data_IF_939269372429
#
_entry.id   IF_939269372429
#
_cell.length_a   1.000
_cell.length_b   1.000
_cell.length_c   1.000
_cell.angle_alpha   90.00
_cell.angle_beta   90.00
_cell.angle_gamma   90.00
#
_symmetry.space_group_name_H-M   'P 1'
#
loop_
_entity.id
_entity.type
_entity.pdbx_description
1 polymer ?
#
# COMPACT_ATOMS: atom_id res chain seq x y z
N UNK A 1 -12.60 25.50 63.60
CA UNK A 1 -13.39 24.86 62.43
C UNK A 1 -12.26 24.02 61.53
N UNK A 2 -11.84 23.07 61.44
CA UNK A 2 -10.85 22.44 60.85
C UNK A 2 -10.59 21.58 59.44
N UNK A 3 -10.20 22.21 58.75
CA UNK A 3 -9.02 21.15 57.59
C UNK A 3 -9.75 19.57 57.83
N UNK A 4 -11.08 19.64 57.44
CA UNK A 4 -11.37 18.44 56.59
C UNK A 4 -12.01 18.65 54.87
N UNK A 5 -12.53 19.93 54.60
CA UNK A 5 -13.24 20.33 53.42
C UNK A 5 -12.61 21.07 52.24
N UNK A 6 -11.23 20.98 52.94
CA UNK A 6 -9.72 21.23 51.29
C UNK A 6 -9.63 20.32 50.73
N UNK A 7 -9.47 19.46 51.21
CA UNK A 7 -8.90 18.04 50.80
C UNK A 7 -9.89 17.39 49.86
N UNK A 8 -10.75 17.46 49.95
CA UNK A 8 -11.92 16.61 48.82
C UNK A 8 -12.02 17.52 47.47
N UNK A 9 -11.87 18.78 47.68
CA UNK A 9 -11.84 19.56 46.65
C UNK A 9 -10.65 19.40 45.50
N UNK A 10 -9.75 18.90 46.30
CA UNK A 10 -7.83 18.57 45.34
C UNK A 10 -8.11 17.03 44.47
N UNK A 11 -9.16 15.56 45.18
CA UNK A 11 -9.86 14.66 44.46
C UNK A 11 -10.62 14.98 43.70
N UNK A 12 -11.18 16.18 43.66
CA UNK A 12 -12.32 16.11 42.43
C UNK A 12 -11.86 16.47 41.33
N UNK A 13 -10.83 17.39 41.39
CA UNK A 13 -10.30 17.93 40.12
C UNK A 13 -9.29 16.96 39.45
N UNK A 14 -8.58 15.89 39.92
CA UNK A 14 -8.28 15.36 39.12
C UNK A 14 -9.08 14.02 38.93
N UNK A 15 -9.43 13.63 39.13
CA UNK A 15 -11.00 12.67 38.48
C UNK A 15 -11.53 13.51 37.35
N UNK A 16 -11.63 14.47 36.85
CA UNK A 16 -12.19 15.43 35.87
C UNK A 16 -11.11 16.15 34.96
N UNK A 17 -9.39 16.12 35.31
CA UNK A 17 -8.87 16.15 34.54
C UNK A 17 -8.18 15.18 33.83
N UNK A 18 -8.55 13.82 34.47
CA UNK A 18 -8.53 12.36 33.70
C UNK A 18 -9.56 12.13 32.43
N UNK A 19 -10.27 12.82 31.90
CA UNK A 19 -11.34 12.38 31.14
C UNK A 19 -10.59 13.46 30.35
N UNK A 20 -9.30 13.54 29.37
CA UNK A 20 -8.91 14.11 28.70
C UNK A 20 -9.42 12.96 27.53
N UNK A 21 -10.37 13.12 26.73
CA UNK A 21 -10.57 12.16 25.30
C UNK A 21 -9.16 10.95 24.93
N UNK A 22 -9.96 9.88 25.95
CA UNK A 22 -9.07 8.49 25.77
C UNK A 22 -10.61 8.28 24.61
N UNK A 23 -10.60 8.77 23.35
CA UNK A 23 -10.67 8.07 22.13
C UNK A 23 -9.53 6.82 21.94
N UNK A 24 -10.19 6.10 22.63
CA UNK A 24 -9.04 4.70 22.14
C UNK A 24 -9.47 4.29 20.88
N UNK A 25 -8.72 4.28 20.29
CA UNK A 25 -8.33 4.87 18.74
C UNK A 25 -8.80 3.02 18.54
N UNK A 26 -10.25 3.01 17.71
CA UNK A 26 -10.60 2.20 17.87
C UNK A 26 -10.29 1.32 16.47
N UNK A 27 -8.97 0.46 16.24
CA UNK A 27 -8.10 -0.14 15.31
C UNK A 27 -9.58 -0.68 14.60
N UNK A 28 -10.24 -0.81 13.53
CA UNK A 28 -11.76 -1.36 12.78
C UNK A 28 -10.85 -2.50 12.93
N UNK A 29 -11.44 -3.83 12.65
CA UNK A 29 -11.09 -5.21 11.80
C UNK A 29 -10.93 -4.64 10.48
N UNK A 30 -9.78 -6.05 10.05
CA UNK A 30 -9.24 -5.67 9.03
C UNK A 30 -10.15 -6.04 8.09
N UNK A 31 -10.30 -5.16 7.11
CA UNK A 31 -11.41 -5.75 5.79
C UNK A 31 -11.56 -7.11 5.22
N UNK A 32 -12.45 -7.63 5.37
CA UNK A 32 -12.51 -8.80 4.75
C UNK A 32 -12.64 -8.26 3.20
N UNK A 33 -11.78 -9.58 2.96
CA UNK A 33 -11.68 -9.51 1.38
C UNK A 33 -13.00 -9.98 0.27
N UNK A 34 -13.64 -9.25 0.06
CA UNK A 34 -15.05 -9.66 -1.34
C UNK A 34 -14.45 -9.54 -2.21
N UNK A 35 -14.78 -10.68 -3.15
CA UNK A 35 -14.61 -10.53 -5.03
C UNK A 35 -15.83 -8.94 -5.21
N UNK A 36 -14.98 -8.55 -6.17
CA UNK A 36 -15.99 -7.34 -6.95
C UNK A 36 -16.42 -7.99 -7.84
N UNK A 37 -17.44 -7.24 -8.26
CA UNK A 37 -17.70 -6.88 -9.81
C UNK A 37 -17.35 -5.97 -10.70
N UNK A 38 -16.24 -6.60 -11.48
CA UNK A 38 -15.71 -5.24 -12.09
C UNK A 38 -16.29 -5.35 -13.32
N UNK A 39 -17.15 -5.65 -13.55
CA UNK A 39 -18.03 -6.17 -15.13
C UNK A 39 -18.97 -5.34 -14.98
N UNK A 40 -19.25 -4.88 -14.41
CA UNK A 40 -20.27 -2.97 -13.83
C UNK A 40 -19.80 -1.75 -14.42
N UNK A 41 -18.49 -1.94 -14.75
CA UNK A 41 -17.93 -0.56 -14.82
C UNK A 41 -18.20 0.13 -15.95
N UNK A 42 -18.06 1.27 -16.29
CA UNK A 42 -18.39 2.42 -17.58
C UNK A 42 -16.86 1.70 -18.33
N UNK A 43 -16.28 1.54 -17.99
CA UNK A 43 -14.71 1.29 -18.48
C UNK A 43 -14.56 0.04 -18.53
N UNK A 44 -13.25 -0.77 -19.60
CA UNK A 44 -12.82 -2.28 -19.65
C UNK A 44 -12.32 -2.32 -18.23
N UNK A 45 -12.21 -3.64 -17.35
CA UNK A 45 -11.38 -3.34 -16.09
C UNK A 45 -10.62 -4.78 -16.51
N UNK A 46 -9.71 -5.02 -15.63
CA UNK A 46 -8.63 -5.90 -15.85
C UNK A 46 -9.06 -7.56 -15.60
N UNK A 47 -9.45 -7.19 -14.49
CA UNK A 47 -10.27 -7.91 -13.66
C UNK A 47 -11.94 -8.78 -14.45
N UNK A 48 -12.52 -7.82 -15.08
CA UNK A 48 -13.95 -8.32 -15.73
C UNK A 48 -13.41 -9.53 -17.15
N UNK A 49 -14.10 -10.50 -16.56
CA UNK A 49 -14.13 -11.42 -17.14
C UNK A 49 -12.45 -12.53 -17.80
N UNK A 50 -11.92 -12.07 -16.95
CA UNK A 50 -10.59 -12.61 -17.10
C UNK A 50 -10.36 -14.09 -17.01
N UNK A 51 -9.89 -14.74 -18.32
CA UNK A 51 -9.84 -16.14 -18.42
C UNK A 51 -8.93 -16.91 -17.63
N UNK A 52 -7.84 -16.26 -17.02
CA UNK A 52 -7.30 -16.63 -16.39
C UNK A 52 -5.78 -17.03 -17.24
N UNK A 53 -5.61 -16.34 -18.17
CA UNK A 53 -4.80 -17.17 -19.18
C UNK A 53 -3.34 -15.66 -19.35
N UNK A 54 -2.35 -16.46 -19.64
CA UNK A 54 -1.22 -15.51 -19.93
C UNK A 54 -1.43 -15.00 -21.02
N UNK A 55 -0.57 -13.47 -21.31
CA UNK A 55 -0.89 -12.98 -22.93
C UNK A 55 -0.11 -13.34 -23.68
N UNK A 56 0.02 -12.69 -24.93
CA UNK A 56 0.50 -13.21 -25.99
C UNK A 56 2.05 -12.99 -25.93
N UNK A 57 2.88 -11.67 -24.81
CA UNK A 57 4.07 -11.96 -24.62
C UNK A 57 4.72 -12.85 -23.22
N UNK A 58 3.92 -13.57 -22.79
CA UNK A 58 4.56 -14.51 -21.56
C UNK A 58 4.91 -15.55 -22.55
N UNK A 59 6.29 -16.21 -22.09
CA UNK A 59 6.30 -17.04 -22.55
C UNK A 59 6.49 -18.46 -21.95
N UNK A 60 6.06 -20.23 -23.00
CA UNK A 60 5.26 -20.96 -22.45
C UNK A 60 5.45 -21.41 -20.87
N UNK A 61 6.83 -20.72 -20.60
CA UNK A 61 7.51 -21.43 -19.05
C UNK A 61 6.46 -20.55 -18.17
N UNK A 62 5.97 -19.80 -18.39
CA UNK A 62 5.33 -18.19 -17.50
C UNK A 62 5.06 -19.27 -16.36
N UNK A 63 4.70 -18.27 -15.45
CA UNK A 63 3.88 -19.10 -14.29
C UNK A 63 3.92 -17.87 -13.53
N UNK A 64 2.48 -17.73 -12.92
CA UNK A 64 2.11 -16.95 -12.15
C UNK A 64 2.44 -17.61 -10.42
N UNK A 65 3.36 -16.76 -9.41
CA UNK A 65 3.72 -17.56 -8.16
C UNK A 65 2.71 -16.80 -7.37
N UNK A 66 2.58 -18.06 -6.54
CA UNK A 66 1.22 -18.23 -5.54
C UNK A 66 1.82 -17.48 -4.08
N UNK A 67 1.86 -15.97 -3.69
CA UNK A 67 1.97 -15.66 -2.73
C UNK A 67 1.18 -15.98 -1.58
N UNK A 68 1.99 -17.14 -0.81
CA UNK A 68 1.19 -17.83 0.64
C UNK A 68 1.38 -16.36 1.39
N UNK A 69 0.32 -16.34 2.53
CA UNK A 69 0.18 -15.74 3.36
C UNK A 69 2.00 -15.35 4.31
N UNK A 70 3.16 -15.95 4.57
CA UNK A 70 4.02 -15.70 4.88
C UNK A 70 4.68 -14.49 4.06
N UNK A 71 4.80 -15.01 2.45
CA UNK A 71 5.40 -13.86 2.03
C UNK A 71 4.46 -12.91 1.51
N UNK A 72 3.24 -12.89 1.96
CA UNK A 72 2.71 -11.54 1.87
C UNK A 72 2.82 -10.87 2.67
N UNK A 73 3.08 -11.08 3.98
CA UNK A 73 3.42 -10.39 5.14
C UNK A 73 4.72 -10.28 5.13
N UNK A 74 5.87 -10.90 4.71
CA UNK A 74 7.46 -10.35 4.74
C UNK A 74 6.97 -9.37 3.65
N UNK A 75 6.49 -9.62 2.21
CA UNK A 75 6.58 -8.10 1.55
C UNK A 75 6.19 -7.19 2.20
N UNK A 76 5.05 -7.15 2.72
CA UNK A 76 3.96 -5.63 3.33
C UNK A 76 5.27 -5.05 4.69
N UNK A 77 5.43 -6.11 5.46
CA UNK A 77 7.06 -6.03 6.16
C UNK A 77 8.34 -5.60 5.96
N UNK A 78 8.62 -5.59 5.22
CA UNK A 78 9.79 -5.00 4.61
C UNK A 78 9.59 -3.43 3.71
N UNK A 79 8.54 -3.31 2.80
CA UNK A 79 7.80 -2.53 2.85
C UNK A 79 8.19 -1.13 3.84
N UNK A 80 7.44 -1.82 4.85
CA UNK A 80 7.09 -0.66 6.13
C UNK A 80 8.22 -0.44 7.00
N UNK A 81 9.50 -1.47 6.92
CA UNK A 81 10.49 -0.94 7.35
C UNK A 81 11.21 0.27 6.70
N UNK A 82 11.15 -0.33 5.13
CA UNK A 82 11.67 1.58 4.91
C UNK A 82 10.89 2.31 4.53
N UNK A 83 9.29 2.46 4.92
CA UNK A 83 8.91 3.47 5.08
C UNK A 83 8.80 4.16 7.04
N UNK A 84 9.25 3.19 7.79
CA UNK A 84 9.59 3.28 9.02
C UNK A 84 11.01 4.34 9.21
N UNK A 85 11.69 4.12 8.69
CA UNK A 85 12.88 4.59 7.85
C UNK A 85 13.28 6.00 7.61
N UNK A 86 11.75 6.38 6.60
CA UNK A 86 11.73 7.57 6.17
C UNK A 86 11.03 8.54 6.76
N UNK A 87 10.22 7.77 7.63
CA UNK A 87 9.30 8.71 8.48
C UNK A 87 9.67 9.41 9.55
N UNK A 88 10.82 8.80 9.80
CA UNK A 88 11.78 9.32 11.17
C UNK A 88 12.47 10.39 10.58
N UNK A 89 13.23 10.96 8.88
CA UNK A 89 13.91 11.79 8.59
C UNK A 89 15.10 11.23 8.59
N UNK A 90 15.41 9.37 8.51
CA UNK A 90 16.40 8.78 8.35
C UNK A 90 17.28 8.80 7.11
N UNK A 91 17.13 9.58 6.15
CA UNK A 91 17.34 9.64 4.80
C UNK A 91 17.81 11.08 4.33
N UNK A 92 18.87 10.94 3.59
CA UNK A 92 19.43 12.42 3.11
C UNK A 92 18.19 13.33 2.60
N UNK A 93 17.77 14.49 2.18
CA UNK A 93 16.76 15.61 1.53
C UNK A 93 15.45 14.43 1.47
N UNK A 94 15.18 14.44 2.50
CA UNK A 94 13.88 13.49 3.03
C UNK A 94 13.54 13.88 4.35
N UNK A 95 12.40 15.38 4.96
CA UNK A 95 12.49 15.59 6.18
C UNK A 95 11.44 14.46 6.75
N UNK A 96 11.35 14.79 8.20
CA UNK A 96 10.19 13.72 8.47
C UNK A 96 8.93 14.15 8.64
N UNK A 97 8.29 12.59 8.77
CA UNK A 97 6.95 12.25 7.82
C UNK A 97 5.92 12.56 9.31
N UNK A 98 5.38 13.74 8.82
CA UNK A 98 4.06 14.26 10.14
C UNK A 98 3.07 12.87 9.84
N UNK A 99 2.90 12.26 8.60
CA UNK A 99 1.80 11.24 8.96
C UNK A 99 2.06 10.14 7.23
N UNK A 100 2.38 9.12 7.61
CA UNK A 100 2.62 7.92 7.18
C UNK A 100 2.12 6.61 7.27
N UNK A 101 0.97 6.16 6.79
CA UNK A 101 0.31 5.01 7.16
C UNK A 101 1.03 3.64 7.11
N UNK A 102 0.91 3.10 7.87
CA UNK A 102 1.65 1.35 7.79
C UNK A 102 0.40 0.80 7.03
N UNK A 103 1.29 -0.07 5.78
CA UNK A 103 0.87 -0.60 4.93
C UNK A 103 0.04 -1.86 5.46
N UNK A 104 -1.07 -2.41 5.16
CA UNK A 104 -1.41 -3.51 5.21
C UNK A 104 -1.84 -4.45 3.66
N UNK A 105 -1.69 -5.91 3.78
CA UNK A 105 -1.76 -6.26 2.51
C UNK A 105 -3.22 -6.43 2.04
N UNK A 106 -3.26 -6.52 1.12
CA UNK A 106 -5.27 -5.92 0.38
C UNK A 106 -5.16 -6.98 -0.58
N UNK A 107 -6.18 -8.10 -0.78
CA UNK A 107 -6.28 -9.54 -1.73
C UNK A 107 -7.22 -8.91 -2.54
N UNK A 108 -7.39 -8.01 -2.86
CA UNK A 108 -8.44 -7.47 -3.90
C UNK A 108 -6.85 -6.54 -4.64
N UNK A 109 -6.59 -5.83 -4.37
CA UNK A 109 -4.95 -5.46 -5.26
C UNK A 109 -4.32 -6.40 -5.72
N UNK A 110 -3.79 -7.68 -4.96
CA UNK A 110 -3.06 -8.86 -5.38
C UNK A 110 -3.62 -9.59 -6.10
N UNK A 111 -4.85 -9.48 -6.35
CA UNK A 111 -5.73 -10.46 -7.32
C UNK A 111 -5.71 -9.65 -8.85
N UNK A 112 -5.86 -8.09 -8.61
CA UNK A 112 -5.70 -7.43 -10.10
C UNK A 112 -3.43 -7.30 -10.03
N UNK A 113 -2.96 -7.28 -9.15
CA UNK A 113 -1.72 -7.18 -9.63
C UNK A 113 -1.29 -8.37 -9.66
N UNK A 114 -1.45 -9.82 -9.56
CA UNK A 114 -1.57 -11.18 -10.31
C UNK A 114 -2.31 -11.10 -11.87
N UNK A 115 -3.39 -10.46 -12.43
CA UNK A 115 -3.72 -10.52 -13.57
C UNK A 115 -3.31 -9.09 -14.24
N UNK A 116 -2.38 -7.98 -13.86
CA UNK A 116 -1.08 -7.32 -14.44
C UNK A 116 0.09 -8.05 -14.72
N UNK A 117 0.55 -8.69 -14.26
CA UNK A 117 1.82 -9.15 -14.36
C UNK A 117 1.45 -10.26 -15.11
N UNK A 118 0.45 -11.28 -15.25
CA UNK A 118 0.00 -12.31 -16.07
C UNK A 118 0.43 -11.69 -17.70
N UNK A 119 0.46 -10.67 -17.71
CA UNK A 119 0.75 -9.51 -19.68
C UNK A 119 2.38 -9.97 -19.94
N UNK A 120 3.15 -10.39 -18.76
CA UNK A 120 4.60 -10.75 -18.69
C UNK A 120 5.24 -9.24 -19.76
N UNK A 121 4.58 -8.16 -19.48
CA UNK A 121 4.99 -6.49 -19.86
C UNK A 121 5.09 -5.39 -19.09
N UNK A 122 5.96 -4.68 -19.19
CA UNK A 122 6.10 -3.79 -18.58
C UNK A 122 5.42 -2.38 -18.81
N UNK A 123 4.42 -2.37 -20.19
CA UNK A 123 3.94 -1.32 -20.83
C UNK A 123 2.45 -0.97 -20.09
N UNK A 124 2.33 -0.07 -20.16
CA UNK A 124 0.78 0.45 -19.33
C UNK A 124 0.08 -0.53 -19.06
N UNK A 125 -0.49 -0.04 -18.27
CA UNK A 125 -1.87 -1.23 -17.95
C UNK A 125 -3.31 -0.09 -18.17
N UNK A 126 -3.67 -0.69 -19.57
CA UNK A 126 -4.02 0.32 -20.40
C UNK A 126 -5.89 -0.12 -20.03
N UNK A 127 -6.28 -0.76 -18.92
CA UNK A 127 -7.81 -1.25 -18.52
C UNK A 127 -7.63 -0.60 -17.06
N UNK A 128 -8.90 -0.28 -16.60
CA UNK A 128 -9.10 -0.04 -15.07
C UNK A 128 -8.51 -1.11 -14.43
N UNK A 129 -7.90 -0.54 -13.38
CA UNK A 129 -7.74 -1.61 -11.82
C UNK A 129 -8.30 -0.77 -10.78
N UNK A 130 -9.02 -0.68 -10.61
CA UNK A 130 -10.15 -0.05 -9.32
C UNK A 130 -10.45 -1.35 -8.77
N UNK A 131 -10.27 -1.16 -7.08
CA UNK A 131 -10.64 -2.07 -6.06
C UNK A 131 -11.81 -1.34 -5.68
N UNK A 132 -12.37 -2.14 -4.76
CA UNK A 132 -13.46 -2.21 -3.59
C UNK A 132 -13.21 -0.68 -3.18
N UNK A 133 -11.77 -0.76 -2.31
CA UNK A 133 -11.44 0.55 -1.31
C UNK A 133 -10.34 1.27 -2.09
N UNK A 134 -10.11 1.11 -3.38
CA UNK A 134 -8.89 2.04 -4.11
C UNK A 134 -9.86 2.59 -5.39
N UNK A 135 -10.63 3.71 -5.53
CA UNK A 135 -11.04 4.12 -7.36
C UNK A 135 -9.42 4.79 -7.63
N UNK A 136 -8.93 4.99 -7.26
CA UNK A 136 -7.19 5.31 -8.26
C UNK A 136 -5.96 4.56 -7.56
N UNK A 137 -6.46 3.37 -7.93
CA UNK A 137 -4.95 2.79 -6.92
C UNK A 137 -3.53 3.63 -7.92
N UNK A 138 -2.47 2.83 -7.23
CA UNK A 138 -1.51 3.32 -7.59
C UNK A 138 -0.85 1.98 -8.03
N UNK A 139 0.63 1.89 -8.51
CA UNK A 139 0.96 0.71 -8.92
C UNK A 139 2.73 1.16 -9.21
N UNK A 140 3.09 0.01 -9.23
CA UNK A 140 4.97 -0.37 -9.32
C UNK A 140 4.75 -1.69 -10.34
N UNK A 141 5.93 -1.45 -11.14
CA UNK A 141 6.13 -2.52 -11.75
C UNK A 141 7.98 -2.78 -12.11
N UNK A 142 8.43 -3.80 -12.25
CA UNK A 142 9.53 -4.09 -12.39
C UNK A 142 10.08 -5.85 -12.78
N UNK A 143 10.84 -5.96 -13.77
CA UNK A 143 11.70 -6.57 -14.22
C UNK A 143 13.32 -7.32 -13.93
N UNK A 144 13.11 -8.24 -13.70
CA UNK A 144 14.81 -8.07 -13.32
C UNK A 144 15.04 -9.88 -14.28
N UNK A 145 16.39 -10.14 -14.45
CA UNK A 145 16.68 -11.53 -15.33
C UNK A 145 17.87 -11.64 -14.31
N UNK A 146 17.81 -13.22 -13.82
CA UNK A 146 19.22 -13.67 -13.26
C UNK A 146 19.43 -14.88 -13.96
N UNK A 147 21.02 -15.42 -14.26
CA UNK A 147 21.18 -16.30 -14.91
C UNK A 147 20.46 -17.70 -14.45
N UNK A 148 19.89 -18.90 -15.02
CA UNK A 148 19.21 -19.81 -14.66
C UNK A 148 20.24 -20.82 -13.84
N UNK A 149 20.97 -20.87 -13.99
CA UNK A 149 22.51 -21.19 -13.00
C UNK A 149 22.06 -20.51 -11.56
N UNK A 150 21.85 -19.43 -11.55
CA UNK A 150 21.66 -18.90 -10.56
C UNK A 150 20.37 -18.86 -9.49
N UNK A 151 19.96 -19.97 -8.95
CA UNK A 151 18.67 -20.34 -8.08
C UNK A 151 18.18 -19.36 -7.15
N UNK A 152 17.34 -18.25 -6.95
CA UNK A 152 16.82 -17.63 -6.27
C UNK A 152 15.67 -18.25 -5.65
N UNK A 153 15.69 -17.84 -3.99
CA UNK A 153 14.52 -18.30 -3.10
C UNK A 153 13.17 -17.22 -3.77
N UNK A 154 12.62 -17.09 -3.65
CA UNK A 154 10.95 -16.59 -3.27
C UNK A 154 11.17 -15.15 -2.56
N UNK A 155 11.81 -15.36 -1.18
CA UNK A 155 12.49 -14.22 -0.49
C UNK A 155 13.66 -13.27 -1.01
N UNK A 156 14.20 -14.00 -1.40
CA UNK A 156 15.27 -13.59 -2.44
C UNK A 156 14.66 -12.02 -3.60
N UNK A 157 14.36 -13.00 -4.13
CA UNK A 157 13.36 -12.25 -5.22
C UNK A 157 12.76 -10.87 -4.65
N UNK A 158 11.78 -11.20 -4.00
CA UNK A 158 11.13 -9.91 -3.42
C UNK A 158 11.87 -9.32 -2.28
N UNK A 159 13.15 -9.37 -1.54
CA UNK A 159 13.59 -8.49 -1.19
C UNK A 159 14.48 -7.24 -2.24
N UNK A 160 15.49 -8.46 -3.78
CA UNK A 160 15.69 -8.16 -4.69
C UNK A 160 14.55 -6.58 -5.43
N UNK A 161 13.42 -6.81 -5.63
CA UNK A 161 12.90 -6.03 -6.05
C UNK A 161 12.90 -4.47 -5.28
N UNK A 162 12.38 -5.00 -3.73
CA UNK A 162 11.85 -3.66 -3.06
C UNK A 162 12.92 -2.86 -3.06
N UNK A 163 14.04 -3.76 -2.64
CA UNK A 163 15.77 -3.21 -2.59
C UNK A 163 15.55 -1.69 -3.98
N UNK A 164 15.17 -2.33 -4.93
CA UNK A 164 15.29 -1.53 -6.13
C UNK A 164 14.72 0.33 -5.77
N UNK A 165 13.28 -0.46 -5.33
CA UNK A 165 12.72 0.47 -5.45
C UNK A 165 13.11 1.34 -4.13
N UNK A 166 13.25 0.85 -3.15
CA UNK A 166 14.10 1.84 -2.24
C UNK A 166 15.11 2.52 -2.52
N UNK A 167 16.17 1.66 -3.36
CA UNK A 167 17.44 2.47 -3.79
C UNK A 167 17.04 3.57 -4.54
N UNK A 168 16.18 4.07 -5.27
CA UNK A 168 15.94 4.97 -6.05
C UNK A 168 16.09 6.66 -5.11
N UNK A 169 16.13 6.07 -3.53
CA UNK A 169 15.86 7.44 -2.65
C UNK A 169 17.59 8.19 -3.01
N UNK A 170 18.44 7.57 -3.55
CA UNK A 170 19.88 8.38 -3.43
C UNK A 170 19.56 9.21 -4.73
N UNK A 171 18.62 9.55 -5.58
CA UNK A 171 18.33 10.75 -6.42
C UNK A 171 17.02 11.37 -5.99
N UNK A 172 17.18 11.62 -5.07
CA UNK A 172 15.78 12.40 -3.93
C UNK A 172 16.94 13.65 -3.55
N UNK A 173 16.07 14.66 -4.36
CA UNK A 173 15.76 16.12 -3.95
C UNK A 173 15.17 16.90 -2.96
N UNK A 174 15.17 18.11 -2.27
CA UNK A 174 14.10 18.48 -1.41
C UNK A 174 13.01 18.83 -1.85
N UNK A 175 13.29 18.57 -3.51
CA UNK A 175 11.73 19.26 -4.32
C UNK A 175 10.71 17.81 -4.84
N UNK A 176 11.78 16.79 -4.61
CA UNK A 176 10.73 15.47 -5.18
C UNK A 176 9.80 15.44 -5.03
N UNK A 177 9.66 15.34 -3.54
CA UNK A 177 8.46 14.99 -2.50
C UNK A 177 7.08 15.58 -3.51
N UNK A 178 7.51 17.05 -4.10
CA UNK A 178 6.32 17.57 -4.43
C UNK A 178 6.28 17.49 -6.09
N UNK A 179 7.55 17.26 -7.05
CA UNK A 179 7.37 17.29 -8.11
C UNK A 179 7.13 16.02 -8.95
N UNK A 180 7.56 15.28 -8.07
CA UNK A 180 7.79 13.49 -8.66
C UNK A 180 9.38 13.16 -9.53
N UNK A 181 10.09 14.17 -9.42
CA UNK A 181 11.27 13.65 -9.94
C UNK A 181 12.72 14.25 -9.40
N UNK A 182 13.46 13.18 -9.84
CA UNK A 182 14.67 12.86 -9.18
C UNK A 182 15.90 13.74 -9.90
N UNK A 183 17.07 13.78 -9.20
CA UNK A 183 18.00 14.49 -9.35
C UNK A 183 18.64 14.19 -11.10
N UNK A 184 18.60 15.44 -11.88
CA UNK A 184 19.28 15.25 -13.49
C UNK A 184 18.05 14.25 -14.16
N UNK A 185 16.78 14.38 -13.82
CA UNK A 185 15.48 13.35 -14.72
C UNK A 185 15.67 12.09 -13.98
N UNK A 186 16.19 11.68 -13.36
CA UNK A 186 16.33 10.22 -12.78
C UNK A 186 14.80 9.81 -12.41
N UNK A 187 14.75 8.66 -12.74
CA UNK A 187 13.24 8.19 -12.15
C UNK A 187 13.52 8.00 -10.76
N UNK A 188 12.30 8.46 -9.82
CA UNK A 188 11.93 8.07 -8.24
C UNK A 188 11.16 7.72 -8.27
N UNK A 189 10.21 6.98 -9.18
CA UNK A 189 8.58 7.05 -9.02
C UNK A 189 8.00 6.23 -7.87
N UNK A 190 9.30 4.89 -8.48
CA UNK A 190 8.66 3.40 -7.30
C UNK A 190 9.25 3.63 -5.99
N UNK A 191 10.16 5.02 -5.39
CA UNK A 191 10.61 5.19 -4.49
C UNK A 191 9.39 6.07 -4.12
N UNK A 192 9.21 7.11 -4.82
CA UNK A 192 7.57 7.92 -3.98
C UNK A 192 6.66 6.72 -3.98
N UNK A 193 5.95 6.22 -4.64
CA UNK A 193 4.77 5.37 -4.41
C UNK A 193 5.22 4.97 -3.26
N UNK A 194 6.14 4.11 -3.30
CA UNK A 194 6.55 3.03 -1.99
C UNK A 194 6.40 3.80 -0.61
N UNK A 195 6.56 4.87 -0.69
CA UNK A 195 6.73 6.28 0.68
C UNK A 195 5.24 7.17 0.53
N UNK A 196 4.25 7.10 -0.14
CA UNK A 196 3.39 7.82 -0.15
C UNK A 196 2.53 7.52 0.66
N UNK A 197 2.05 8.67 1.81
CA UNK A 197 1.98 8.84 3.17
C UNK A 197 0.71 8.21 3.48
N UNK A 198 -0.46 8.75 2.51
CA UNK A 198 -1.62 8.11 2.92
C UNK A 198 -2.01 6.63 2.65
N UNK A 199 -1.39 6.02 1.38
CA UNK A 199 -1.73 4.73 1.17
C UNK A 199 -1.73 3.97 2.20
N UNK A 200 -2.48 3.31 2.66
CA UNK A 200 -2.27 1.82 3.43
C UNK A 200 -2.43 0.73 3.50
N UNK A 201 -2.39 0.46 1.60
CA UNK A 201 -2.72 -0.96 1.27
C UNK A 201 -2.23 -1.09 0.23
N UNK A 202 -1.77 -2.75 -0.11
CA UNK A 202 -0.94 -3.17 -1.08
C UNK A 202 -1.18 -4.31 -1.35
N UNK A 203 -1.27 -4.72 -2.82
CA UNK A 203 -1.44 -6.03 -3.18
C UNK A 203 -0.50 -6.19 -4.60
N UNK A 204 0.39 -7.60 -4.39
CA UNK A 204 1.34 -7.35 -5.35
C UNK A 204 0.85 -9.17 -6.24
N UNK A 205 1.39 -9.63 -7.50
CA UNK A 205 1.48 -10.23 -8.64
C UNK A 205 3.06 -10.77 -8.89
N UNK A 206 3.37 -12.15 -9.05
CA UNK A 206 4.78 -11.70 -9.47
C UNK A 206 4.38 -13.16 -10.70
N UNK A 207 5.19 -12.87 -11.77
CA UNK A 207 5.33 -13.91 -13.08
C UNK A 207 6.37 -14.30 -13.37
N UNK A 208 6.94 -15.44 -12.92
CA UNK A 208 8.28 -16.17 -13.58
C UNK A 208 8.33 -16.58 -14.48
N UNK A 209 9.21 -16.98 -15.63
CA UNK A 209 9.68 -17.03 -16.77
C UNK A 209 10.84 -17.59 -17.33
N UNK A 210 11.18 -18.14 -18.74
CA UNK A 210 12.35 -18.73 -18.70
C UNK A 210 12.76 -17.76 -20.24
N UNK A 211 13.65 -17.35 -20.36
CA UNK A 211 14.20 -16.67 -21.79
C UNK A 211 15.52 -17.06 -22.12
N UNK A 212 15.91 -18.03 -22.88
CA UNK A 212 17.38 -18.81 -22.83
C UNK A 212 17.97 -18.85 -21.53
N UNK A 213 19.14 -19.00 -21.60
CA UNK A 213 19.95 -18.59 -19.74
C UNK A 213 19.42 -17.79 -18.85
N UNK A 214 18.33 -17.34 -19.05
CA UNK A 214 17.75 -16.27 -18.17
C UNK A 214 16.40 -16.51 -18.03
N UNK A 215 16.04 -16.29 -16.00
CA UNK A 215 15.30 -16.40 -15.45
C UNK A 215 14.69 -15.06 -15.34
N UNK A 216 13.65 -14.75 -15.68
CA UNK A 216 12.91 -13.64 -15.78
C UNK A 216 11.89 -13.49 -14.72
N UNK A 217 11.82 -12.28 -14.21
CA UNK A 217 10.54 -12.17 -13.09
C UNK A 217 10.28 -10.97 -13.04
N UNK A 218 9.14 -11.16 -13.19
CA UNK A 218 7.94 -9.53 -13.34
C UNK A 218 7.11 -9.53 -12.05
N UNK A 219 7.87 -8.49 -10.89
CA UNK A 219 6.66 -7.72 -9.91
C UNK A 219 6.14 -6.92 -10.02
N UNK A 220 4.77 -7.24 -10.28
CA UNK A 220 3.41 -5.91 -9.80
C UNK A 220 2.93 -5.33 -8.64
N UNK A 221 3.13 -4.58 -8.48
CA UNK A 221 2.35 -4.12 -7.01
C UNK A 221 1.32 -2.96 -7.46
N UNK A 222 0.09 -3.04 -6.86
CA UNK A 222 -1.01 -2.04 -6.66
C UNK A 222 -1.15 -1.94 -5.26
N UNK A 223 -1.33 -0.58 -5.37
CA UNK A 223 -1.58 0.39 -3.60
C UNK A 223 -2.97 0.85 -3.94
N UNK A 224 -3.17 1.48 -2.84
CA UNK A 224 -4.93 1.60 -2.03
C UNK A 224 -4.59 3.25 -2.95
N UNK A 225 -3.80 3.92 -2.85
CA UNK A 225 -3.78 5.06 -3.90
C UNK A 225 -2.23 5.70 -4.58
N UNK A 226 -2.22 6.70 -5.24
CA UNK A 226 -0.93 6.69 -5.62
C UNK A 226 -0.94 8.72 -4.91
N UNK A 227 -0.17 9.09 -4.71
CA UNK A 227 0.10 10.92 -4.80
C UNK A 227 -1.02 11.44 -5.12
N UNK A 228 -1.72 12.65 -4.44
CA UNK A 228 -2.44 13.04 -4.86
C UNK A 228 -1.60 14.29 -5.62
N UNK A 229 -2.54 14.38 -6.95
CA UNK A 229 -1.48 16.05 -7.99
C UNK A 229 -1.68 17.23 -6.77
N UNK A 230 -0.60 17.80 -6.94
CA UNK A 230 -0.32 19.21 -6.78
C UNK A 230 0.05 18.77 -4.77
N UNK A 231 0.09 17.67 -4.35
CA UNK A 231 0.42 17.95 -3.50
C UNK A 231 2.03 16.86 -2.66
N UNK A 232 2.38 17.21 -1.39
CA UNK A 232 3.30 16.27 -0.98
C UNK A 232 2.94 14.47 -0.96
N UNK A 233 3.95 13.71 -1.40
CA UNK A 233 4.16 12.50 -1.29
C UNK A 233 3.86 12.20 0.37
N UNK A 234 4.18 12.84 1.17
CA UNK A 234 3.23 12.32 2.45
C UNK A 234 3.73 13.61 3.07
N UNK A 235 2.90 13.71 3.97
CA UNK A 235 2.94 15.20 5.62
C UNK A 235 4.19 15.24 5.92
N UNK A 236 4.52 16.60 5.79
CA UNK A 236 5.87 16.65 6.46
C UNK A 236 5.15 17.31 7.95
N UNK A 237 6.48 16.66 9.27
CA UNK A 237 5.84 17.26 10.33
C UNK A 237 7.05 17.26 11.26
N UNK A 238 6.93 18.02 12.24
CA UNK A 238 8.17 18.28 13.29
C UNK A 238 9.27 16.80 13.69
N UNK A 239 8.21 16.18 14.42
CA UNK A 239 8.05 14.94 14.87
C UNK A 239 7.51 13.58 13.82
N UNK A 240 7.85 12.67 13.89
CA UNK A 240 7.19 11.76 13.48
C UNK A 240 5.82 11.01 13.83
N UNK A 241 4.55 10.91 13.30
CA UNK A 241 3.37 10.70 13.85
C UNK A 241 2.43 12.27 14.43
N UNK A 242 3.37 12.95 13.90
CA UNK A 242 2.61 13.94 14.74
C UNK A 242 1.04 14.49 13.99
N UNK A 243 1.10 14.21 13.25
CA UNK A 243 -0.53 14.51 11.94
C UNK A 243 -0.89 13.33 12.19
N UNK A 244 -0.60 11.70 12.71
CA UNK A 244 -1.55 10.81 12.66
C UNK A 244 -3.29 11.49 13.49
N UNK A 245 -4.15 11.13 13.15
CA UNK A 245 -5.28 11.27 13.91
C UNK A 245 -5.23 10.00 15.10
N UNK A 246 -4.58 9.19 15.57
CA UNK A 246 -4.31 8.16 16.19
C UNK A 246 -2.96 8.13 16.33
N UNK A 247 -2.15 8.86 17.83
CA UNK A 247 -0.56 8.13 18.40
C UNK A 247 -0.74 7.10 18.61
N UNK A 248 -1.57 5.89 18.60
CA UNK A 248 -1.20 4.50 19.25
C UNK A 248 0.13 3.79 18.41
N UNK A 249 0.82 3.40 19.06
CA UNK A 249 2.44 3.39 18.94
C UNK A 249 2.24 1.51 18.59
N UNK A 250 2.51 1.58 17.36
CA UNK A 250 2.99 -0.13 16.85
C UNK A 250 4.19 -0.18 17.49
N UNK A 251 4.52 -1.33 18.39
CA UNK A 251 5.87 -1.66 18.99
C UNK A 251 6.95 -1.68 17.57
N UNK A 252 6.56 -2.36 16.62
CA UNK A 252 7.31 -2.58 15.74
C UNK A 252 7.80 -1.29 14.56
N UNK A 253 6.73 -0.51 14.34
CA UNK A 253 6.79 0.76 13.42
C UNK A 253 6.51 2.01 14.31
N UNK A 254 7.52 2.33 15.29
CA UNK A 254 7.08 3.66 15.80
C UNK A 254 6.97 5.05 15.40
N UNK A 255 7.72 4.87 14.07
CA UNK A 255 7.19 6.27 13.18
C UNK A 255 6.04 5.98 12.22
N UNK A 256 5.55 5.12 12.28
CA UNK A 256 3.89 4.65 11.64
C UNK A 256 2.62 5.38 12.52
N UNK A 257 1.60 5.87 11.35
CA UNK A 257 0.63 5.62 11.64
C UNK A 257 0.49 4.37 11.91
N UNK A 258 -0.52 4.27 13.06
CA UNK A 258 -1.44 2.65 12.90
C UNK A 258 -1.75 1.99 11.61
N UNK A 259 -2.02 0.88 11.43
CA UNK A 259 -2.94 0.66 10.92
C UNK A 259 -4.63 1.29 10.89
N UNK A 260 -5.10 2.24 10.21
CA UNK A 260 -6.15 2.63 10.39
C UNK A 260 -7.10 2.52 8.95
N UNK A 261 -8.19 1.69 8.96
CA UNK A 261 -9.40 1.96 7.86
C UNK A 261 -9.94 3.13 7.49
N UNK A 262 -9.14 4.34 8.08
CA UNK A 262 -9.86 5.57 8.24
C UNK A 262 -10.07 6.21 6.82
N UNK A 263 -9.19 6.19 5.75
CA UNK A 263 -9.87 6.92 4.67
C UNK A 263 -9.40 5.76 3.75
N UNK A 264 -10.76 5.57 3.27
CA UNK A 264 -11.44 4.67 1.48
C UNK A 264 -10.30 6.24 0.96
N UNK A 265 -9.98 5.19 -0.23
CA UNK A 265 -9.45 5.82 -1.52
C UNK A 265 -8.44 6.65 -0.80
N UNK A 266 -7.82 6.75 0.33
CA UNK A 266 -6.64 7.70 0.68
C UNK A 266 -7.36 9.17 0.83
N UNK A 267 -8.38 9.22 0.99
CA UNK A 267 -9.12 10.63 1.16
C UNK A 267 -8.90 11.26 -0.08
N UNK A 268 -9.40 10.91 -1.26
CA UNK A 268 -9.83 10.94 -2.84
C UNK A 268 -11.55 11.33 -2.49
N UNK A 269 -11.37 10.33 -1.82
CA UNK A 269 -13.87 10.58 -1.80
C UNK A 269 -14.42 11.87 -1.21
N UNK A 270 -13.30 12.85 -1.29
CA UNK A 270 -13.82 14.14 -0.85
C UNK A 270 -14.01 15.25 -1.97
N UNK A 271 -13.68 15.26 -3.13
CA UNK A 271 -13.57 15.76 -4.20
C UNK A 271 -14.83 15.81 -5.10
N UNK A 272 -15.53 14.54 -5.35
CA UNK A 272 -16.74 14.47 -6.62
C UNK A 272 -17.71 13.81 -5.95
N UNK A 273 -17.79 12.88 -4.71
CA UNK A 273 -19.22 12.43 -4.64
C UNK A 273 -19.74 11.08 -4.65
N UNK A 274 -18.90 10.92 -5.96
CA UNK A 274 -19.18 9.68 -6.71
C UNK A 274 -18.06 8.37 -6.50
N UNK A 275 -18.77 7.48 -5.80
CA UNK A 275 -18.06 6.08 -5.66
C UNK A 275 -17.72 5.33 -7.36
N UNK A 276 -16.73 5.37 -7.66
CA UNK A 276 -16.54 4.52 -8.77
C UNK A 276 -15.50 2.89 -8.77
N UNK A 277 -15.68 3.06 -7.47
CA UNK A 277 -15.08 1.40 -7.34
C UNK A 277 -16.09 0.40 -7.49
N UNK A 278 -15.62 -0.60 -7.73
CA UNK A 278 -16.73 -2.00 -8.21
C UNK A 278 -17.01 -2.62 -6.78
N UNK A 279 -18.55 -2.55 -6.72
CA UNK A 279 -18.73 -3.23 -5.60
C UNK A 279 -18.64 -4.36 -5.37
N UNK A 280 -18.98 -5.14 -4.18
CA UNK A 280 -19.33 -6.40 -4.05
C UNK A 280 -19.92 -7.61 -4.20
N UNK A 281 -19.62 -8.64 -5.12
CA UNK A 281 -20.48 -9.49 -5.94
C UNK A 281 -21.54 -9.60 -4.69
N UNK A 282 -23.00 -9.68 -5.19
CA UNK A 282 -23.66 -10.23 -4.23
C UNK A 282 -23.53 -11.78 -3.75
N UNK A 283 -23.86 -12.05 -2.56
CA UNK A 283 -23.88 -13.57 -2.27
C UNK A 283 -24.70 -14.01 -2.98
N UNK A 284 -24.25 -15.17 -4.07
CA UNK A 284 -24.78 -16.00 -4.77
C UNK A 284 -26.16 -16.64 -3.65
N UNK A 285 -27.54 -15.80 -3.77
CA UNK A 285 -28.89 -16.55 -3.12
C UNK A 285 -28.45 -17.70 -3.29
N UNK A 286 -28.27 -18.79 -2.34
CA UNK A 286 -28.64 -20.61 -2.23
C UNK A 286 -30.04 -20.55 -2.39
N UNK A 287 -31.11 -20.33 -3.22
CA UNK A 287 -32.32 -20.74 -3.53
C UNK A 287 -32.03 -22.35 -2.61
N UNK A 288 -32.51 -22.79 -1.39
CA UNK A 288 -32.59 -23.73 -1.23
C UNK A 288 -33.71 -24.21 -1.58
N UNK A 289 -34.00 -24.91 -2.90
CA UNK A 289 -34.98 -25.51 -3.32
C UNK A 289 -35.30 -26.61 -2.72
N UNK A 290 -36.21 -26.02 -1.37
CA UNK A 290 -36.97 -27.43 -0.81
C UNK A 290 -38.29 -27.16 -1.46
#
# INVERSE_FOLDING_TARGET
MSSRYLLLLLFGCAAILGYANARKCMLKEPLTYEEADYCTESQPHLGCNHNQKFGAHCQATARLLEIKPELSKAIVRQMNVYRNIVAKGGLPNLPTAGRMNKLGWDESLAKLAGLAAMRCVLDPIKRSFTATHASKPGYTAILTKYPTSQKQTVHQIMYSHLKTFYNQHIHITPTSLLSGEGRNGRDVSHFLQLITGMNSRVGCGIVIFHEKEWTVQLMICLYGCNKHPNTFTYSIGQTPKISCACPDTDQEFKNLCPYNVVDEDCGLLNEEGLTTTPKPKPALDIIEYF
#
